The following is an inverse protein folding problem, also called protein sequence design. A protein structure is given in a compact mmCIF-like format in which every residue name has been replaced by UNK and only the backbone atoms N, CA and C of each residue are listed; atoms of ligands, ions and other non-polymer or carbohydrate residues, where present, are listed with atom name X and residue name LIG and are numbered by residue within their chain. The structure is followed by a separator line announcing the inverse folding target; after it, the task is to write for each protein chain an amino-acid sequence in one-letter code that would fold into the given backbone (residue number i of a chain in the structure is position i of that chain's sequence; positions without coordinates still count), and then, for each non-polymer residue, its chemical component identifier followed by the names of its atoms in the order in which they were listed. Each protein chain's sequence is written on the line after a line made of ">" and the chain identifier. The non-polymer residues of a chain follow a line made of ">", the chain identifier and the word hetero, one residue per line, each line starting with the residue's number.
data_IF_128917491414
#
_entry.id   IF_128917491414
#
_cell.length_a   1.000
_cell.length_b   1.000
_cell.length_c   1.000
_cell.angle_alpha   90.00
_cell.angle_beta   90.00
_cell.angle_gamma   90.00
#
_symmetry.space_group_name_H-M   'P 1'
#
loop_
_entity.id
_entity.type
_entity.pdbx_description
1 polymer ?
#
# COMPACT_ATOMS: atom_id res chain seq x y z
N UNK A 1 -32.09 13.13 29.98
CA UNK A 1 -32.24 12.52 28.79
C UNK A 1 -30.42 12.08 28.43
N UNK A 2 -29.98 11.19 28.59
CA UNK A 2 -28.94 11.04 27.87
C UNK A 2 -28.29 10.73 27.25
N UNK A 3 -27.55 11.57 26.30
CA UNK A 3 -26.87 11.80 24.65
C UNK A 3 -25.69 10.57 25.07
N UNK A 4 -25.68 9.45 24.91
CA UNK A 4 -24.99 8.44 24.41
C UNK A 4 -24.72 8.29 23.82
N UNK A 5 -23.89 9.27 22.76
CA UNK A 5 -23.27 8.37 21.32
C UNK A 5 -21.97 7.88 21.39
N UNK A 6 -21.76 6.69 21.50
CA UNK A 6 -20.49 6.01 21.17
C UNK A 6 -20.10 6.18 20.07
N UNK A 7 -19.18 7.28 19.23
CA UNK A 7 -18.67 7.20 18.17
C UNK A 7 -17.54 6.39 18.38
N UNK A 8 -17.30 4.67 18.10
CA UNK A 8 -16.31 4.23 18.29
C UNK A 8 -15.49 4.13 17.50
N UNK A 9 -13.82 5.13 17.72
CA UNK A 9 -12.85 5.16 17.51
C UNK A 9 -12.06 4.18 17.29
N UNK A 10 -12.48 3.79 16.05
CA UNK A 10 -11.59 2.50 15.59
C UNK A 10 -10.77 3.36 14.94
N UNK A 11 -9.61 3.22 16.19
CA UNK A 11 -8.51 3.70 15.63
C UNK A 11 -7.63 2.81 14.33
N UNK A 12 -7.90 3.67 12.98
CA UNK A 12 -7.69 3.03 11.93
C UNK A 12 -6.25 2.05 12.07
N UNK A 13 -6.40 0.60 12.05
CA UNK A 13 -5.46 0.08 12.51
C UNK A 13 -4.43 0.09 11.15
N UNK A 14 -3.20 0.68 11.38
CA UNK A 14 -2.12 0.20 10.19
C UNK A 14 -2.03 -0.77 9.62
N UNK A 15 -3.02 -0.90 8.49
CA UNK A 15 -2.96 -2.16 7.67
C UNK A 15 -2.07 -1.99 6.31
N UNK A 16 -0.83 -2.82 6.52
CA UNK A 16 -0.09 -3.16 5.67
C UNK A 16 -0.60 -3.91 4.32
N UNK A 17 -0.03 -3.69 3.09
CA UNK A 17 -0.61 -4.55 2.26
C UNK A 17 0.90 -5.07 1.40
N UNK A 18 0.76 -6.30 1.14
CA UNK A 18 2.60 -7.18 0.74
C UNK A 18 1.81 -7.22 -0.66
N UNK A 19 3.11 -6.54 -1.79
CA UNK A 19 2.54 -7.15 -3.40
C UNK A 19 4.06 -7.85 -3.88
N UNK A 20 3.11 -8.85 -4.44
CA UNK A 20 4.12 -9.81 -5.39
C UNK A 20 3.64 -10.32 -6.79
N UNK A 21 5.12 -10.02 -7.27
CA UNK A 21 4.58 -9.93 -9.21
C UNK A 21 6.34 -10.66 -9.80
N UNK A 22 5.68 -11.28 -10.37
CA UNK A 22 6.72 -12.16 -11.04
C UNK A 22 7.20 -11.80 -12.34
N UNK A 23 8.54 -11.38 -12.36
CA UNK A 23 9.31 -10.99 -13.60
C UNK A 23 10.28 -10.66 -13.92
N UNK A 24 10.97 -12.23 -14.06
CA UNK A 24 12.05 -12.07 -13.91
C UNK A 24 13.08 -11.62 -15.36
N UNK A 25 12.15 -10.78 -16.12
CA UNK A 25 12.86 -10.28 -17.45
C UNK A 25 13.11 -8.55 -16.86
N UNK A 26 11.93 -8.11 -15.78
CA UNK A 26 12.04 -6.84 -16.05
C UNK A 26 12.92 -6.28 -15.63
N UNK A 27 13.56 -5.00 -15.67
CA UNK A 27 14.66 -4.78 -15.35
C UNK A 27 14.39 -3.84 -14.15
N UNK A 28 13.02 -3.22 -13.83
CA UNK A 28 12.51 -2.15 -12.66
C UNK A 28 10.78 -2.25 -12.76
N UNK A 29 10.14 -2.77 -11.63
CA UNK A 29 8.78 -2.80 -11.16
C UNK A 29 8.79 -1.63 -10.03
N UNK A 30 7.62 -0.77 -10.30
CA UNK A 30 7.59 0.31 -9.47
C UNK A 30 5.92 0.15 -9.31
N UNK A 31 5.41 0.41 -7.89
CA UNK A 31 4.06 0.19 -7.29
C UNK A 31 3.64 1.70 -7.51
N UNK A 32 2.48 2.14 -8.11
CA UNK A 32 1.44 2.78 -8.97
C UNK A 32 0.19 3.48 -8.53
N UNK A 33 -0.09 4.10 -8.45
CA UNK A 33 -1.98 3.78 -8.22
C UNK A 33 -2.65 5.40 -7.97
N UNK A 34 -3.77 5.60 -7.27
CA UNK A 34 -4.28 6.66 -7.01
C UNK A 34 -3.61 7.04 -5.46
N UNK A 35 -2.80 6.69 -4.63
CA UNK A 35 -2.76 6.32 -3.23
C UNK A 35 -1.05 7.24 -3.74
N UNK A 36 -0.87 7.66 -4.52
CA UNK A 36 0.25 7.92 -4.80
C UNK A 36 0.45 8.84 -6.01
N UNK A 37 -0.89 9.53 -6.71
CA UNK A 37 -0.77 10.30 -8.01
C UNK A 37 -0.10 9.89 -9.34
N UNK A 38 -0.09 8.38 -9.18
CA UNK A 38 0.26 7.69 -10.16
C UNK A 38 2.23 7.56 -10.78
N UNK A 39 2.67 8.22 -9.79
CA UNK A 39 4.47 8.82 -9.68
C UNK A 39 4.95 7.36 -9.63
N UNK A 40 5.34 7.26 -10.37
CA UNK A 40 6.76 5.64 -11.49
C UNK A 40 8.02 5.78 -10.80
N UNK A 41 8.26 7.53 -9.72
CA UNK A 41 9.59 7.49 -9.16
C UNK A 41 9.94 7.43 -7.52
N UNK A 42 8.44 6.78 -6.91
CA UNK A 42 8.23 6.64 -5.69
C UNK A 42 8.37 5.55 -4.51
N UNK A 43 7.96 4.76 -5.46
CA UNK A 43 8.05 2.98 -4.56
C UNK A 43 8.64 1.94 -5.51
N UNK A 44 10.19 1.59 -5.80
CA UNK A 44 10.39 0.93 -6.57
C UNK A 44 10.39 -0.34 -5.71
N UNK A 45 9.72 -1.56 -6.83
CA UNK A 45 10.25 -3.02 -5.82
C UNK A 45 11.14 -3.94 -5.81
N UNK A 46 11.70 -4.53 -5.14
CA UNK A 46 12.94 -5.52 -4.97
C UNK A 46 12.70 -6.65 -5.92
N UNK A 47 13.70 -6.80 -6.52
CA UNK A 47 13.79 -8.36 -7.13
C UNK A 47 14.45 -9.40 -6.70
N UNK A 48 13.75 -10.24 -6.20
CA UNK A 48 14.86 -11.54 -5.37
C UNK A 48 15.34 -12.45 -6.30
N UNK A 49 15.93 -13.32 -5.97
CA UNK A 49 16.99 -14.39 -6.62
C UNK A 49 16.32 -15.20 -7.68
N UNK A 50 14.86 -14.89 -7.64
CA UNK A 50 13.77 -16.15 -8.31
C UNK A 50 13.21 -14.82 -9.29
N UNK A 51 13.69 -14.15 -9.37
CA UNK A 51 12.82 -12.82 -10.08
C UNK A 51 11.35 -12.53 -9.91
N UNK A 52 11.04 -12.78 -8.93
CA UNK A 52 10.02 -12.08 -8.15
C UNK A 52 10.00 -10.98 -7.20
N UNK A 53 9.63 -9.87 -7.76
CA UNK A 53 9.41 -8.77 -6.77
C UNK A 53 8.43 -8.46 -6.14
N UNK A 54 8.78 -7.73 -5.02
CA UNK A 54 8.23 -7.72 -3.42
C UNK A 54 8.36 -6.23 -3.18
N UNK A 55 7.69 -5.62 -2.30
CA UNK A 55 7.50 -4.46 -1.96
C UNK A 55 6.12 -4.40 -0.67
N UNK A 56 6.29 -3.97 0.56
CA UNK A 56 5.49 -3.73 2.14
C UNK A 56 5.20 -2.52 1.98
N UNK A 57 3.81 -1.78 1.54
CA UNK A 57 3.59 -0.97 1.69
C UNK A 57 2.62 -0.55 2.83
N UNK A 58 3.42 0.07 4.03
CA UNK A 58 2.11 0.57 5.05
C UNK A 58 1.08 1.55 4.71
N UNK A 59 -0.48 1.61 5.61
CA UNK A 59 -0.90 2.38 5.68
C UNK A 59 -1.48 3.05 4.08
N UNK A 60 -1.69 1.53 3.28
CA UNK A 60 -2.65 2.12 1.66
C UNK A 60 -4.06 2.83 1.90
N UNK A 61 -4.65 2.26 2.98
CA UNK A 61 -5.72 3.24 3.05
C UNK A 61 -6.25 4.15 3.65
N UNK A 62 -5.01 5.06 3.83
CA UNK A 62 -5.11 6.46 4.56
C UNK A 62 -5.61 7.74 3.38
N UNK A 63 -5.60 6.81 1.79
CA UNK A 63 -6.14 7.76 0.80
C UNK A 63 -7.40 7.23 0.07
N UNK A 64 -8.04 6.46 0.32
CA UNK A 64 -9.23 5.96 -0.07
C UNK A 64 -10.07 6.49 0.56
N UNK A 65 -9.83 7.31 0.87
CA UNK A 65 -11.39 8.04 2.09
C UNK A 65 -11.16 9.41 2.40
N UNK A 66 -11.09 10.64 1.87
CA UNK A 66 -11.98 11.81 2.14
C UNK A 66 -12.65 12.56 0.95
#
# INVERSE_FOLDING_TARGET
>A
MENGGVRSGRKHRARKAQFEFPAPEARAVDIVGNFKHWDTKTNPMEKDGKGIWRNMMPNILKEVGS
#
